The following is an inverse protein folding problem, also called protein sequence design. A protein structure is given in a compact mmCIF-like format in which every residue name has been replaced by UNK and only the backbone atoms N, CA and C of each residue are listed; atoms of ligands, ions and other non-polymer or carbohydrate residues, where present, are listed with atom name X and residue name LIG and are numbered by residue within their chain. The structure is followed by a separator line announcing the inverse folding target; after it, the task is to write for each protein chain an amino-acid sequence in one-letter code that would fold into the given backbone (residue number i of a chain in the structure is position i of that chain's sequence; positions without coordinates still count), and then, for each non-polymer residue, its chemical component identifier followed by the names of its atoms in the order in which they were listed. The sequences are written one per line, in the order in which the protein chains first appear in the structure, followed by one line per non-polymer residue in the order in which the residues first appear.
data_IF_950311078695
#
_entry.id   IF_950311078695
#
_cell.length_a   1.000
_cell.length_b   1.000
_cell.length_c   1.000
_cell.angle_alpha   90.00
_cell.angle_beta   90.00
_cell.angle_gamma   90.00
#
_symmetry.space_group_name_H-M   'P 1'
#
loop_
_entity.id
_entity.type
_entity.pdbx_description
1 polymer ?
#
# COMPACT_ATOMS: atom_id res chain seq x y z
N UNK A 1 -5.59 -11.93 9.56
CA UNK A 1 -4.33 -11.57 8.91
C UNK A 1 -5.34 -10.30 7.50
N UNK A 2 -4.80 -9.33 7.75
CA UNK A 2 -5.18 -8.62 6.14
C UNK A 2 -4.12 -7.96 5.76
N UNK A 3 -4.34 -8.47 3.77
CA UNK A 3 -3.25 -7.75 3.14
C UNK A 3 -3.96 -6.79 2.20
N UNK A 4 -3.24 -6.05 1.60
CA UNK A 4 -3.36 -5.29 0.67
C UNK A 4 -2.65 -4.96 -0.11
N UNK A 5 -2.94 -4.97 -1.58
CA UNK A 5 -1.75 -4.14 -2.59
C UNK A 5 -2.57 -3.10 -3.34
N UNK A 6 -1.43 -2.06 -3.10
CA UNK A 6 -2.21 -1.22 -3.31
C UNK A 6 -1.39 -0.27 -5.04
N UNK A 7 -1.79 0.55 -5.87
CA UNK A 7 -0.46 1.01 -6.58
C UNK A 7 -1.35 2.84 -6.32
N UNK A 8 0.05 3.08 -6.01
CA UNK A 8 0.34 4.59 -5.55
C UNK A 8 1.00 5.32 -7.17
N UNK A 9 0.12 6.25 -7.46
CA UNK A 9 0.14 7.47 -8.32
C UNK A 9 1.20 8.74 -7.76
N UNK A 10 2.45 8.87 -8.34
CA UNK A 10 3.24 9.77 -8.13
C UNK A 10 3.87 10.14 -9.37
N UNK A 11 3.79 11.54 -9.95
CA UNK A 11 4.98 11.89 -10.54
C UNK A 11 6.66 11.10 -10.58
N UNK A 12 7.11 10.50 -11.86
CA UNK A 12 8.68 10.27 -11.87
C UNK A 12 9.62 10.82 -11.28
N UNK A 13 9.43 12.51 -11.27
CA UNK A 13 10.29 13.01 -10.12
C UNK A 13 10.11 13.23 -9.18
N UNK A 14 9.18 12.87 -8.63
CA UNK A 14 8.90 12.83 -6.81
C UNK A 14 9.23 11.39 -6.30
N UNK A 15 9.15 10.53 -6.85
CA UNK A 15 9.52 9.37 -6.32
C UNK A 15 10.56 8.99 -5.69
N UNK A 16 11.54 9.67 -5.42
CA UNK A 16 12.40 9.43 -4.30
C UNK A 16 12.16 9.94 -3.11
N UNK A 17 11.31 10.79 -3.03
CA UNK A 17 10.70 11.40 -1.63
C UNK A 17 8.96 10.20 -1.50
N UNK A 18 8.64 9.81 -2.65
CA UNK A 18 7.64 8.89 -2.00
C UNK A 18 8.02 7.49 -1.30
N UNK A 19 9.46 6.84 -2.24
CA UNK A 19 9.88 6.14 -1.58
C UNK A 19 10.41 6.38 0.22
N UNK A 20 10.98 6.71 0.01
CA UNK A 20 11.19 7.51 2.11
C UNK A 20 10.45 7.50 2.49
N UNK A 21 8.94 8.05 1.88
CA UNK A 21 8.37 8.04 2.85
C UNK A 21 7.55 6.94 2.73
N UNK A 22 7.34 6.34 2.04
CA UNK A 22 6.57 4.65 2.06
C UNK A 22 7.43 3.68 2.94
N UNK A 23 8.81 3.83 3.27
CA UNK A 23 9.76 3.21 4.06
C UNK A 23 9.55 3.35 5.33
N UNK A 24 8.61 4.18 5.94
CA UNK A 24 8.45 4.91 7.03
C UNK A 24 6.93 4.53 7.56
N UNK A 25 6.47 4.21 6.58
CA UNK A 25 4.73 3.60 6.51
C UNK A 25 4.75 2.08 7.22
N UNK A 26 4.39 1.99 8.07
CA UNK A 26 4.19 0.42 9.01
C UNK A 26 3.48 -0.22 8.16
N UNK A 27 4.12 -1.95 8.07
CA UNK A 27 3.38 -2.87 7.32
C UNK A 27 3.36 -2.37 5.87
N UNK A 28 4.08 -1.47 5.27
CA UNK A 28 4.01 -1.01 3.98
C UNK A 28 5.63 -1.46 3.17
N UNK A 29 5.35 -2.31 2.04
CA UNK A 29 6.77 -3.01 1.92
C UNK A 29 6.50 -2.58 -0.15
N UNK A 30 7.31 -1.67 -0.80
CA UNK A 30 7.50 -1.75 -2.42
C UNK A 30 8.18 -2.97 -2.66
N UNK A 31 7.13 -3.01 -3.84
CA UNK A 31 7.74 -3.96 -4.53
C UNK A 31 8.26 -3.82 -6.06
N UNK A 32 7.97 -2.85 -6.59
CA UNK A 32 8.23 -2.38 -7.76
C UNK A 32 8.22 -1.10 -8.06
N UNK A 33 8.34 -0.33 -9.26
CA UNK A 33 7.59 0.96 -10.10
C UNK A 33 7.81 0.76 -11.49
N UNK A 34 7.43 2.45 -11.88
CA UNK A 34 7.40 1.94 -13.57
C UNK A 34 7.31 3.42 -13.59
N UNK A 35 8.58 4.03 -14.33
CA UNK A 35 9.09 5.93 -14.75
C UNK A 35 7.94 5.68 -15.60
N UNK A 36 7.34 4.96 -16.51
CA UNK A 36 6.73 5.38 -17.95
C UNK A 36 5.15 5.58 -17.78
N UNK A 37 4.74 5.40 -16.42
CA UNK A 37 3.10 5.05 -16.28
C UNK A 37 3.17 6.04 -14.90
N UNK A 38 4.20 6.70 -13.71
CA UNK A 38 4.11 7.02 -12.75
C UNK A 38 3.38 6.17 -11.42
N UNK A 39 3.76 4.95 -11.83
CA UNK A 39 3.06 3.99 -10.32
C UNK A 39 3.99 3.39 -10.05
N UNK A 40 3.84 3.19 -8.34
CA UNK A 40 4.77 2.26 -7.81
C UNK A 40 3.34 1.39 -7.20
N UNK A 41 4.16 -0.05 -7.11
CA UNK A 41 3.23 -1.06 -6.34
C UNK A 41 3.51 -1.12 -4.99
N UNK A 42 2.50 -1.42 -3.84
CA UNK A 42 3.30 -1.65 -2.38
C UNK A 42 2.09 -3.03 -1.95
N UNK A 43 2.96 -3.92 -1.30
CA UNK A 43 2.17 -4.52 -0.37
C UNK A 43 2.04 -3.86 1.19
N UNK A 44 0.85 -4.02 1.55
CA UNK A 44 0.53 -3.19 2.56
C UNK A 44 -0.25 -4.63 4.15
N UNK A 45 0.79 -4.99 4.98
CA UNK A 45 0.12 -5.68 5.94
C UNK A 45 -0.12 -5.41 7.12
N UNK A 46 -1.10 -5.98 8.42
CA UNK A 46 -1.11 -5.64 9.19
C UNK A 46 -0.32 -6.29 10.57
N UNK A 47 -0.16 -5.29 11.50
CA UNK A 47 0.70 -6.31 12.35
C UNK A 47 0.84 -5.67 13.85
N UNK A 48 1.40 -5.88 14.75
CA UNK A 48 1.46 -5.34 16.20
C UNK A 48 1.61 -3.62 16.57
N UNK A 49 0.41 -3.28 16.68
CA UNK A 49 -0.04 -1.87 16.66
C UNK A 49 -0.65 -1.15 15.40
N UNK A 50 -0.63 -1.86 14.31
CA UNK A 50 -1.32 -1.30 13.00
C UNK A 50 -2.03 -1.74 12.12
N UNK A 51 -3.48 -1.20 11.83
CA UNK A 51 -3.77 -2.08 10.69
C UNK A 51 -3.47 -1.84 9.33
N UNK A 52 -3.96 -2.34 8.06
CA UNK A 52 -3.85 -2.25 7.01
C UNK A 52 -4.65 -0.72 6.90
N UNK A 53 -5.98 -0.69 7.12
CA UNK A 53 -6.51 0.43 6.99
C UNK A 53 -5.65 1.70 7.34
N UNK A 54 -5.14 1.80 8.47
CA UNK A 54 -4.72 3.08 8.90
C UNK A 54 -3.63 3.40 7.57
N UNK A 55 -2.76 2.41 7.75
CA UNK A 55 -1.68 2.36 6.30
C UNK A 55 -2.13 3.02 5.13
N UNK A 56 -3.00 2.06 4.36
CA UNK A 56 -3.52 2.63 3.14
C UNK A 56 -4.03 4.34 4.09
N UNK A 57 -4.72 4.48 4.56
CA UNK A 57 -5.10 5.96 4.60
C UNK A 57 -3.26 7.09 4.51
N UNK A 58 -2.55 6.77 5.30
CA UNK A 58 -1.58 7.22 5.55
C UNK A 58 -0.68 7.45 4.09
N UNK A 59 -0.45 6.01 3.28
CA UNK A 59 0.05 6.08 2.06
C UNK A 59 -0.90 7.39 1.12
N UNK A 60 -2.46 6.97 1.22
CA UNK A 60 -2.81 8.09 0.54
C UNK A 60 -2.73 9.62 1.05
N UNK A 61 -2.56 9.92 2.16
CA UNK A 61 -1.92 11.34 2.76
C UNK A 61 -0.63 11.35 2.22
N UNK A 62 -0.01 10.66 1.54
CA UNK A 62 1.44 10.42 1.39
C UNK A 62 2.03 12.08 0.61
N UNK A 63 3.60 12.59 1.33
CA UNK A 63 4.15 13.90 0.38
C UNK A 63 3.77 13.37 -1.09
N UNK A 64 3.42 14.12 -2.35
CA UNK A 64 3.35 13.86 -3.29
C UNK A 64 2.95 12.77 -3.49
N UNK A 65 2.33 11.74 -3.48
CA UNK A 65 0.81 10.98 -3.89
C UNK A 65 0.03 11.95 -4.27
N UNK A 66 -0.23 11.07 -5.37
CA UNK A 66 -1.45 11.62 -6.22
C UNK A 66 -3.20 11.21 -6.30
N UNK A 67 -2.45 9.38 -5.89
CA UNK A 67 -3.58 9.26 -5.36
C UNK A 67 -2.96 7.78 -5.59
N UNK A 68 -3.96 6.65 -5.08
CA UNK A 68 -3.81 5.34 -4.28
C UNK A 68 -4.75 4.28 -5.03
N UNK A 69 -4.74 3.70 -6.07
CA UNK A 69 -6.04 2.48 -6.07
C UNK A 69 -5.63 1.10 -5.22
N UNK A 70 -6.66 0.40 -4.72
CA UNK A 70 -6.50 -0.88 -4.02
C UNK A 70 -7.02 -1.64 -5.06
N UNK A 71 -5.53 -2.79 -5.51
CA UNK A 71 -5.80 -3.51 -6.51
C UNK A 71 -6.12 -4.86 -5.94
N UNK A 72 -5.87 -4.98 -4.51
CA UNK A 72 -6.49 -6.66 -4.17
C UNK A 72 -5.82 -6.24 -2.48
N UNK A 73 -7.23 -7.40 -1.89
CA UNK A 73 -7.30 -7.28 -0.62
C UNK A 73 -7.49 -8.73 -0.49
N UNK A 74 -6.92 -9.24 1.06
CA UNK A 74 -7.12 -10.42 1.63
C UNK A 74 -7.95 -10.23 3.01
N UNK A 75 -8.65 -10.97 4.02
CA UNK A 75 -9.12 -10.95 4.81
C UNK A 75 -9.07 -12.44 5.48
N UNK A 76 -8.13 -12.56 6.59
CA UNK A 76 -9.15 -14.35 7.23
C UNK A 76 -10.77 -13.85 7.48
N UNK A 77 -11.52 -12.48 8.28
CA UNK A 77 -12.43 -12.29 8.59
C UNK A 77 -13.82 -12.90 7.32
N UNK A 78 -14.40 -13.61 7.73
CA UNK A 78 -15.50 -14.43 7.38
C UNK A 78 -15.97 -15.30 6.30
N UNK A 79 -14.09 -16.03 6.65
CA UNK A 79 -13.98 -17.24 5.24
C UNK A 79 -13.33 -18.59 6.39
N UNK A 80 -14.02 -18.39 7.57
CA UNK A 80 -13.98 -19.44 8.63
C UNK A 80 -15.09 -20.55 8.74
N UNK A 81 -15.82 -20.65 7.31
CA UNK A 81 -16.71 -21.62 6.76
C UNK A 81 -16.99 -21.70 5.29
N UNK A 82 -15.57 -21.73 4.86
CA UNK A 82 -15.62 -21.91 3.35
C UNK A 82 -14.71 -22.83 2.94
N UNK A 83 -14.07 -23.60 4.21
CA UNK A 83 -13.70 -24.83 3.70
C UNK A 83 -14.96 -26.03 4.29
N UNK A 84 -15.47 -26.43 3.40
CA UNK A 84 -16.20 -28.26 3.42
C UNK A 84 -15.84 -28.80 2.25
#
# INVERSE_FOLDING_TARGET
MNIASLVVRAKPEDFAVVHDFLKQVPGVEVQGESLETGRIVVTVEDGEGWSVTDSILKVNLGPRVQGVTLAYEYTDEGLENLEA
#
